data_IF_962282335683
#
_entry.id   IF_962282335683
#
_cell.length_a   1.000
_cell.length_b   1.000
_cell.length_c   1.000
_cell.angle_alpha   90.00
_cell.angle_beta   90.00
_cell.angle_gamma   90.00
#
_symmetry.space_group_name_H-M   'P 1'
#
loop_
_entity.id
_entity.type
_entity.pdbx_description
1 polymer ?
#
# COMPACT_ATOMS: atom_id res chain seq x y z
N UNK A 1 4.67 11.37 -14.24
CA UNK A 1 5.01 9.68 -13.51
C UNK A 1 4.22 9.23 -15.02
N UNK A 2 4.59 8.09 -15.38
CA UNK A 2 4.42 7.55 -16.47
C UNK A 2 3.09 6.34 -15.99
N UNK A 3 1.73 6.71 -16.77
CA UNK A 3 0.72 5.32 -16.25
C UNK A 3 0.93 3.94 -16.66
N UNK A 4 0.76 2.86 -15.98
CA UNK A 4 1.21 1.66 -16.83
C UNK A 4 0.28 1.15 -17.57
N UNK A 5 0.84 0.26 -18.70
CA UNK A 5 -0.04 0.33 -20.11
C UNK A 5 -1.18 -0.66 -19.60
N UNK A 6 -1.34 -1.34 -18.33
CA UNK A 6 -2.74 -2.35 -18.22
C UNK A 6 -3.83 -1.47 -17.73
N UNK A 7 -3.61 -0.41 -17.66
CA UNK A 7 -4.48 0.84 -17.03
C UNK A 7 -5.02 1.48 -18.60
N UNK A 8 -4.22 1.54 -19.24
CA UNK A 8 -4.46 2.50 -20.80
C UNK A 8 -5.37 1.27 -21.32
N UNK A 9 -5.44 0.56 -21.17
CA UNK A 9 -6.15 -0.60 -22.23
C UNK A 9 -7.76 -1.32 -21.33
N UNK A 10 -7.78 -0.71 -20.43
CA UNK A 10 -9.36 -0.73 -19.84
C UNK A 10 -10.53 0.11 -20.62
N UNK A 11 -11.74 -0.68 -21.24
CA UNK A 11 -12.32 0.00 -22.21
C UNK A 11 -12.76 1.23 -21.76
N UNK A 12 -13.21 1.00 -20.52
CA UNK A 12 -14.53 1.79 -20.10
C UNK A 12 -14.00 3.35 -19.53
N UNK A 13 -14.25 4.52 -20.10
CA UNK A 13 -13.41 5.49 -19.88
C UNK A 13 -13.07 6.18 -18.56
N UNK A 14 -14.43 5.89 -17.79
CA UNK A 14 -14.81 6.15 -16.06
C UNK A 14 -13.99 5.42 -15.45
N UNK A 15 -13.45 3.52 -15.98
CA UNK A 15 -12.85 3.12 -15.31
C UNK A 15 -11.34 3.14 -15.72
N UNK A 16 -11.17 3.88 -16.09
CA UNK A 16 -9.48 3.60 -17.05
C UNK A 16 -9.28 5.06 -15.88
N UNK A 17 -10.24 6.24 -16.01
CA UNK A 17 -9.56 7.60 -15.45
C UNK A 17 -9.74 6.90 -13.94
N UNK A 18 -10.74 5.78 -13.23
CA UNK A 18 -10.49 6.11 -11.53
C UNK A 18 -9.25 4.98 -11.26
N UNK A 19 -8.74 3.95 -12.33
CA UNK A 19 -7.48 3.40 -11.94
C UNK A 19 -6.02 3.77 -12.35
N UNK A 20 -6.66 5.10 -13.03
CA UNK A 20 -5.32 6.00 -13.17
C UNK A 20 -5.49 6.47 -11.66
N UNK A 21 -6.06 7.60 -11.22
CA UNK A 21 -6.19 8.29 -10.24
C UNK A 21 -5.97 7.52 -9.01
N UNK A 22 -6.28 6.32 -8.88
CA UNK A 22 -5.62 5.19 -7.68
C UNK A 22 -4.39 4.92 -8.22
N UNK A 23 -3.56 4.67 -8.95
CA UNK A 23 -2.54 4.74 -9.17
C UNK A 23 -1.95 5.73 -8.98
N UNK A 24 -2.15 6.98 -9.58
CA UNK A 24 -1.29 8.36 -9.54
C UNK A 24 -0.85 8.46 -7.86
N UNK A 25 -2.23 8.30 -7.04
CA UNK A 25 -2.31 8.61 -5.26
C UNK A 25 -1.37 7.49 -4.86
N UNK A 26 -1.73 6.42 -5.13
CA UNK A 26 -0.95 5.14 -3.97
C UNK A 26 0.04 4.42 -4.46
N UNK A 27 0.15 4.13 -6.01
CA UNK A 27 1.99 3.71 -6.32
C UNK A 27 3.27 3.87 -5.45
N UNK A 28 3.49 4.83 -4.86
CA UNK A 28 4.25 5.28 -3.68
C UNK A 28 3.96 4.24 -2.67
N UNK A 29 2.97 4.33 -2.17
CA UNK A 29 2.49 3.25 -1.36
C UNK A 29 2.84 1.83 -1.49
N UNK A 30 2.06 1.15 -2.38
CA UNK A 30 1.96 -0.19 -3.14
C UNK A 30 3.14 -0.58 -3.28
N UNK A 31 4.42 0.34 -3.99
CA UNK A 31 5.80 -0.19 -3.94
C UNK A 31 6.08 -0.63 -3.13
N UNK A 32 6.34 0.52 -1.87
CA UNK A 32 6.93 0.23 -0.99
C UNK A 32 6.58 -1.34 0.10
N UNK A 33 4.98 -1.43 -0.12
CA UNK A 33 4.24 -2.50 0.49
C UNK A 33 5.04 -3.55 0.26
N UNK A 34 5.13 -3.92 -1.22
CA UNK A 34 5.87 -4.81 -2.01
C UNK A 34 6.73 -4.92 -1.55
N UNK A 35 7.81 -3.69 -1.95
CA UNK A 35 9.30 -3.78 -1.68
C UNK A 35 10.11 -4.51 -0.15
N UNK A 36 9.22 -3.67 1.21
CA UNK A 36 9.21 -4.12 1.74
C UNK A 36 9.39 -6.04 2.37
N UNK A 37 8.46 -6.61 1.61
CA UNK A 37 8.32 -7.93 2.05
C UNK A 37 9.16 -8.65 0.48
N UNK A 38 9.52 -8.20 -0.58
CA UNK A 38 10.13 -8.98 -1.40
C UNK A 38 12.03 -8.67 -1.66
N UNK A 39 12.22 -7.49 -0.83
CA UNK A 39 13.50 -6.18 -1.50
C UNK A 39 13.96 -7.06 -2.62
N UNK A 40 13.71 -7.04 -3.72
CA UNK A 40 13.84 -6.58 -5.03
C UNK A 40 13.17 -5.70 -6.01
N UNK A 41 13.75 -4.80 -6.47
CA UNK A 41 12.74 -3.83 -7.18
C UNK A 41 12.23 -3.92 -9.03
N UNK A 42 13.47 -5.51 -9.59
CA UNK A 42 12.58 -5.65 -10.12
C UNK A 42 11.46 -6.59 -10.28
N UNK A 43 11.46 -7.37 -9.15
CA UNK A 43 10.24 -8.29 -8.87
C UNK A 43 9.01 -7.53 -8.26
N UNK A 44 9.66 -6.28 -7.55
CA UNK A 44 8.17 -5.27 -7.28
C UNK A 44 7.59 -5.11 -7.93
N UNK A 45 8.50 -4.59 -9.90
CA UNK A 45 7.78 -3.85 -10.54
C UNK A 45 6.91 -4.86 -10.87
N UNK A 46 7.42 -6.00 -11.64
CA UNK A 46 6.27 -7.20 -11.95
C UNK A 46 5.21 -7.72 -11.28
N UNK A 47 5.41 -7.50 -9.69
CA UNK A 47 3.87 -7.50 -8.88
C UNK A 47 2.96 -6.24 -8.84
N UNK A 48 3.61 -5.28 -9.26
CA UNK A 48 2.75 -4.08 -9.26
C UNK A 48 2.10 -4.08 -10.54
N UNK A 49 2.59 -4.73 -11.55
CA UNK A 49 1.37 -5.46 -12.60
C UNK A 49 0.68 -6.39 -12.24
N UNK A 50 1.14 -7.20 -11.74
CA UNK A 50 0.40 -7.98 -11.41
C UNK A 50 -0.67 -7.90 -10.25
N UNK A 51 -0.37 -7.00 -9.16
CA UNK A 51 -1.90 -6.22 -8.34
C UNK A 51 -2.86 -5.84 -9.04
N UNK A 52 -2.26 -4.38 -9.74
CA UNK A 52 -3.02 -3.74 -10.88
C UNK A 52 -3.83 -4.44 -11.62
N UNK A 53 -3.31 -5.53 -12.31
CA UNK A 53 -4.67 -6.80 -13.26
C UNK A 53 -5.28 -7.28 -11.87
N UNK A 54 -4.71 -7.51 -11.02
CA UNK A 54 -6.23 -7.72 -10.04
C UNK A 54 -7.18 -6.45 -9.14
N UNK A 55 -6.83 -5.55 -9.22
CA UNK A 55 -7.50 -4.42 -8.64
C UNK A 55 -8.31 -4.04 -9.74
N UNK A 56 -8.17 -4.18 -11.25
CA UNK A 56 -8.42 -4.10 -12.41
C UNK A 56 -10.32 -5.13 -12.35
N UNK A 57 -10.16 -5.98 -12.08
CA UNK A 57 -11.16 -6.97 -11.62
C UNK A 57 -11.84 -6.89 -10.70
N UNK A 58 -11.89 -5.73 -9.88
CA UNK A 58 -12.48 -5.58 -9.06
C UNK A 58 -12.64 -4.27 -8.54
N UNK A 59 -13.09 -3.53 -9.80
CA UNK A 59 -13.35 -1.58 -9.53
C UNK A 59 -14.84 -1.44 -9.54
N UNK A 60 -15.81 -2.01 -9.27
CA UNK A 60 -16.74 -1.78 -8.84
C UNK A 60 -16.95 -1.91 -7.50
N UNK A 61 -16.08 -3.32 -6.63
CA UNK A 61 -16.10 -3.05 -5.21
C UNK A 61 -15.05 -1.72 -4.52
N UNK A 62 -14.22 -1.28 -5.59
CA UNK A 62 -13.35 -0.47 -5.14
C UNK A 62 -14.20 0.84 -5.00
N UNK A 63 -14.73 1.18 -6.22
CA UNK A 63 -15.38 2.18 -5.97
C UNK A 63 -16.28 2.07 -4.88
N UNK A 64 -16.99 1.17 -4.53
CA UNK A 64 -17.86 1.35 -3.45
C UNK A 64 -17.43 1.44 -2.06
N UNK A 65 -16.12 1.54 -1.79
CA UNK A 65 -15.12 1.98 -0.54
C UNK A 65 -15.42 3.13 -0.38
N UNK A 66 -15.26 3.05 0.94
CA UNK A 66 -14.94 4.84 1.48
C UNK A 66 -12.90 5.47 1.34
N UNK A 67 -12.27 5.86 1.81
CA UNK A 67 -11.35 5.73 1.36
C UNK A 67 -10.00 5.20 2.29
N UNK A 68 -10.91 5.23 3.41
CA UNK A 68 -9.65 4.19 4.32
C UNK A 68 -9.98 2.65 4.21
N UNK A 69 -11.25 2.42 3.93
CA UNK A 69 -11.52 0.75 3.02
C UNK A 69 -10.74 0.43 2.26
N UNK A 70 -10.71 1.34 1.06
CA UNK A 70 -9.85 1.72 0.01
C UNK A 70 -8.45 1.42 0.17
N UNK A 71 -7.99 2.17 1.18
CA UNK A 71 -6.46 2.19 1.35
C UNK A 71 -6.16 0.72 1.99
N UNK A 72 -6.89 0.18 3.18
CA UNK A 72 -6.90 -1.15 3.92
C UNK A 72 -7.19 -2.52 2.98
N UNK A 73 -7.76 -2.58 1.42
CA UNK A 73 -7.98 -3.33 0.74
C UNK A 73 -7.07 -3.28 -0.28
N UNK A 74 -6.41 -2.40 -0.94
CA UNK A 74 -5.17 -1.75 -1.97
C UNK A 74 -3.56 -2.42 -0.89
N UNK A 75 -3.62 -2.51 -0.04
CA UNK A 75 -2.53 -2.64 1.18
C UNK A 75 -2.35 -3.98 1.34
N UNK A 76 -3.89 -4.71 1.60
CA UNK A 76 -3.94 -6.09 1.93
C UNK A 76 -3.99 -6.99 0.85
N UNK A 77 -4.27 -6.44 -0.75
CA UNK A 77 -3.75 -7.08 -1.67
C UNK A 77 -2.45 -7.17 -2.16
N UNK A 78 -1.75 -5.73 -1.67
CA UNK A 78 -0.13 -5.65 -2.42
C UNK A 78 0.86 -6.61 -1.65
N UNK A 79 0.44 -6.95 0.01
CA UNK A 79 0.71 -7.92 0.88
C UNK A 79 0.76 -9.11 0.47
N UNK A 80 -0.63 -9.81 0.19
CA UNK A 80 -1.04 -10.94 -0.21
C UNK A 80 -0.52 -11.55 -1.78
N UNK A 81 -0.45 -10.59 -2.66
CA UNK A 81 0.60 -10.39 -3.81
C UNK A 81 1.97 -10.61 -3.04
N UNK A 82 2.57 -9.85 -2.33
CA UNK A 82 4.34 -10.02 -2.24
C UNK A 82 4.53 -11.76 -1.27
N UNK A 83 3.32 -11.96 -0.70
CA UNK A 83 3.94 -12.80 0.19
C UNK A 83 3.52 -14.25 -0.95
N UNK A 84 2.67 -14.27 -1.05
CA UNK A 84 2.36 -15.27 -2.42
C UNK A 84 3.76 -16.16 -3.49
N UNK A 85 4.28 -14.42 -3.77
CA UNK A 85 5.56 -14.80 -4.77
C UNK A 85 6.48 -15.23 -3.97
N UNK A 86 7.32 -14.85 -2.83
CA UNK A 86 7.85 -15.41 -1.64
C UNK A 86 7.72 -16.69 -1.08
N UNK A 87 6.41 -17.14 -1.33
CA UNK A 87 6.10 -18.89 -0.95
C UNK A 87 6.00 -19.43 -2.29
N UNK A 88 5.75 -18.90 -3.21
CA UNK A 88 6.52 -19.69 -4.67
C UNK A 88 7.35 -20.16 -5.10
N UNK A 89 8.36 -18.73 -4.46
CA UNK A 89 9.71 -18.90 -4.62
C UNK A 89 10.70 -19.96 -3.88
N UNK A 90 10.12 -20.05 -2.22
CA UNK A 90 10.39 -20.79 -1.30
C UNK A 90 10.04 -22.08 -2.03
N UNK A 91 8.94 -22.59 -2.24
CA UNK A 91 8.34 -24.23 -3.30
C UNK A 91 9.14 -24.26 -4.09
N UNK A 92 9.43 -23.60 -5.00
CA UNK A 92 10.53 -23.86 -6.28
C UNK A 92 11.84 -23.91 -6.01
N UNK A 93 12.59 -23.50 -4.54
CA UNK A 93 13.47 -23.54 -4.18
C UNK A 93 13.56 -25.06 -3.41
N UNK A 94 12.86 -25.92 -2.67
CA UNK A 94 12.82 -26.66 -2.12
C UNK A 94 12.41 -28.40 -2.80
N UNK A 95 12.53 -27.72 -4.29
CA UNK A 95 12.80 -29.21 -4.79
C UNK A 95 14.04 -29.89 -5.28
N UNK A 96 15.01 -28.83 -4.75
CA UNK A 96 16.63 -28.89 -5.28
C UNK A 96 17.19 -29.20 -3.53
N UNK A 97 16.71 -29.05 -2.72
CA UNK A 97 17.13 -29.56 -1.28
C UNK A 97 16.34 -30.07 -0.15
N UNK A 98 16.85 -30.96 0.07
CA UNK A 98 16.88 -31.77 1.68
C UNK A 98 15.47 -31.54 2.45
N UNK A 99 14.92 -32.62 3.42
CA UNK A 99 13.77 -32.41 3.81
C UNK A 99 13.25 -32.43 5.19
N UNK A 100 14.98 -31.47 5.70
CA UNK A 100 15.06 -31.55 7.33
C UNK A 100 15.10 -29.42 8.12
N UNK A 101 14.90 -28.88 7.15
CA UNK A 101 14.54 -27.70 7.60
C UNK A 101 13.05 -27.19 7.88
N UNK A 102 12.67 -27.58 8.53
CA UNK A 102 11.29 -26.53 9.05
C UNK A 102 11.52 -25.06 8.88
N UNK A 103 10.43 -24.50 8.65
CA UNK A 103 10.42 -23.15 9.14
C UNK A 103 10.16 -22.56 9.98
N UNK A 104 11.07 -21.81 10.78
CA UNK A 104 11.00 -20.57 11.75
C UNK A 104 9.82 -20.24 12.07
N UNK A 105 8.84 -20.22 13.33
CA UNK A 105 7.70 -19.35 13.74
C UNK A 105 7.45 -18.22 13.47
N UNK A 106 8.33 -17.58 12.97
CA UNK A 106 8.59 -16.03 13.41
C UNK A 106 7.51 -15.04 12.30
N UNK A 107 6.52 -15.72 11.80
CA UNK A 107 6.12 -14.59 10.47
C UNK A 107 4.54 -14.83 10.99
N UNK A 108 4.11 -15.34 12.16
CA UNK A 108 2.89 -15.45 12.27
C UNK A 108 2.80 -14.73 13.41
N UNK A 109 3.39 -14.44 14.61
CA UNK A 109 3.85 -13.53 15.48
C UNK A 109 3.57 -12.20 15.32
N UNK A 110 4.31 -11.49 14.57
CA UNK A 110 4.42 -10.47 13.73
C UNK A 110 3.43 -9.94 12.83
N UNK A 111 2.70 -11.14 12.38
CA UNK A 111 1.38 -10.58 11.87
C UNK A 111 0.38 -10.50 12.49
N UNK A 112 0.20 -10.87 13.83
CA UNK A 112 -0.32 -11.00 14.86
C UNK A 112 -0.38 -9.36 15.60
N UNK A 113 0.92 -9.20 16.19
CA UNK A 113 1.40 -7.83 16.67
C UNK A 113 0.93 -6.67 15.46
N UNK A 114 1.00 -6.90 14.29
CA UNK A 114 0.72 -5.76 13.58
C UNK A 114 -0.87 -5.62 13.36
N UNK A 115 -1.37 -6.55 13.67
CA UNK A 115 -2.98 -6.61 13.92
C UNK A 115 -3.91 -6.36 14.73
N UNK A 116 -2.74 -6.12 16.07
CA UNK A 116 -3.52 -5.38 17.03
C UNK A 116 -3.03 -4.05 17.62
N UNK A 117 -2.15 -3.88 16.36
CA UNK A 117 -1.71 -2.49 16.65
C UNK A 117 -2.82 -1.49 15.68
N UNK A 118 -2.93 -2.30 14.31
CA UNK A 118 -3.70 -1.64 13.61
C UNK A 118 -5.03 -1.15 13.67
N UNK A 119 -5.70 -2.33 14.86
CA UNK A 119 -7.09 -2.39 15.88
C UNK A 119 -6.84 -1.43 16.65
N UNK A 120 -5.97 -0.93 17.66
CA UNK A 120 -5.95 -0.08 18.43
C UNK A 120 -5.48 1.34 18.10
N UNK A 121 -4.31 1.66 16.65
CA UNK A 121 -4.69 2.62 15.48
C UNK A 121 -6.24 3.28 15.31
N UNK A 122 -6.95 1.75 14.95
CA UNK A 122 -8.34 2.33 14.43
C UNK A 122 -9.44 2.94 15.18
N UNK A 123 -9.12 2.58 16.28
CA UNK A 123 -9.75 3.00 17.75
C UNK A 123 -9.79 4.87 18.07
N UNK A 124 -8.28 5.23 18.02
CA UNK A 124 -8.01 6.12 17.64
C UNK A 124 -8.06 7.11 16.79
N UNK A 125 -7.65 6.62 15.70
CA UNK A 125 -8.03 7.41 14.45
C UNK A 125 -9.68 8.37 14.59
N UNK A 126 -10.25 7.64 14.77
CA UNK A 126 -11.80 8.79 14.93
C UNK A 126 -11.98 9.59 15.81
N UNK A 127 -10.96 9.76 16.95
CA UNK A 127 -10.82 10.98 17.53
C UNK A 127 -9.84 12.19 17.08
N UNK A 128 -9.18 11.71 16.79
CA UNK A 128 -8.57 12.76 15.70
C UNK A 128 -9.21 13.80 14.86
N UNK A 129 -8.95 14.94 14.95
CA UNK A 129 -9.12 15.92 14.06
C UNK A 129 -9.07 15.87 12.52
N UNK A 130 -9.63 16.06 11.58
CA UNK A 130 -9.67 15.95 10.26
C UNK A 130 -7.96 16.16 9.72
N UNK A 131 -7.51 17.35 9.83
CA UNK A 131 -6.26 17.91 9.82
C UNK A 131 -5.32 16.72 10.55
N UNK A 132 -5.29 16.42 11.45
CA UNK A 132 -3.87 15.59 11.77
C UNK A 132 -4.35 14.62 11.41
N UNK A 133 -5.42 13.46 10.77
CA UNK A 133 -5.83 12.65 10.07
C UNK A 133 -5.55 12.78 8.63
N UNK A 134 -4.94 13.77 8.08
CA UNK A 134 -4.41 13.86 6.77
C UNK A 134 -3.58 14.32 6.75
N UNK A 135 -2.71 15.10 7.94
CA UNK A 135 -1.14 15.16 8.14
C UNK A 135 -0.53 13.60 8.46
N UNK A 136 -0.98 12.82 9.00
CA UNK A 136 -0.73 11.46 9.31
C UNK A 136 -0.42 11.02 8.17
N UNK A 137 -1.79 10.74 7.61
CA UNK A 137 -1.90 9.81 6.22
C UNK A 137 -1.39 10.23 5.23
N UNK A 138 -1.26 11.76 4.80
CA UNK A 138 -0.18 12.10 3.55
C UNK A 138 1.83 11.85 4.17
N UNK A 139 1.83 12.15 5.21
CA UNK A 139 3.26 11.67 5.65
C UNK A 139 3.21 10.60 5.65
N UNK A 140 2.53 9.18 6.34
CA UNK A 140 2.89 7.66 6.31
C UNK A 140 2.22 6.89 5.78
N UNK A 141 1.21 7.02 5.29
CA UNK A 141 0.40 6.15 4.23
C UNK A 141 1.02 6.75 2.38
N UNK A 142 0.66 7.97 2.39
CA UNK A 142 0.85 8.17 1.07
C UNK A 142 2.19 8.71 0.84
N UNK A 143 2.99 8.86 1.77
CA UNK A 143 4.93 8.93 1.76
C UNK A 143 4.92 10.50 1.37
N UNK A 144 4.04 11.33 1.07
CA UNK A 144 3.69 12.75 0.37
C UNK A 144 5.02 13.43 0.89
N UNK A 145 6.03 14.00 0.38
CA UNK A 145 6.98 15.00 0.84
C UNK A 145 6.41 16.19 1.70
N UNK A 146 6.76 16.91 2.61
CA UNK A 146 6.43 18.08 3.21
C UNK A 146 6.12 19.67 2.31
N UNK A 147 6.98 19.43 1.28
CA UNK A 147 6.55 20.20 0.12
C UNK A 147 5.06 20.30 -0.88
N UNK A 148 5.22 18.75 -0.91
CA UNK A 148 3.66 18.61 -1.49
C UNK A 148 2.35 18.63 -0.69
N UNK A 149 2.64 18.29 0.92
CA UNK A 149 1.83 18.91 1.51
C UNK A 149 1.36 20.36 1.88
N UNK A 150 2.39 20.97 1.87
CA UNK A 150 2.55 22.34 1.88
C UNK A 150 1.51 23.44 0.45
N UNK A 151 1.79 22.53 -0.23
CA UNK A 151 0.56 22.94 -1.75
C UNK A 151 -0.30 22.87 -0.93
N UNK A 152 -0.58 21.66 -0.88
CA UNK A 152 -1.86 21.09 -0.67
C UNK A 152 -2.86 21.95 0.54
N UNK A 153 -1.78 22.02 1.75
CA UNK A 153 -2.51 22.79 2.99
C UNK A 153 -2.68 24.07 2.51
N UNK A 154 -1.95 25.18 1.77
CA UNK A 154 -1.75 26.46 1.44
C UNK A 154 -1.25 27.02 2.32
N UNK A 155 -0.08 26.19 3.46
CA UNK A 155 0.50 26.59 4.72
C UNK A 155 2.51 26.41 3.82
N UNK A 156 3.24 27.44 4.58
CA UNK A 156 4.74 26.74 4.74
C UNK A 156 5.23 25.69 4.91
N UNK A 157 5.99 25.30 4.25
CA UNK A 157 6.78 23.60 4.83
C UNK A 157 7.71 23.56 6.05
N UNK A 158 8.02 24.72 6.52
CA UNK A 158 8.30 24.75 7.80
C UNK A 158 7.33 24.35 8.81
N UNK A 159 5.90 24.97 8.44
CA UNK A 159 4.61 24.46 9.25
C UNK A 159 4.33 23.19 9.34
N UNK A 160 4.00 22.95 8.17
CA UNK A 160 4.03 21.44 7.88
C UNK A 160 4.53 20.59 8.64
N UNK A 161 6.19 20.30 8.87
CA UNK A 161 7.15 19.75 9.47
C UNK A 161 6.84 20.06 11.13
N UNK A 162 6.22 21.24 11.28
CA UNK A 162 5.60 21.30 13.28
C UNK A 162 4.01 20.32 12.92
N UNK A 163 3.66 20.95 12.28
CA UNK A 163 2.17 19.84 12.53
C UNK A 163 2.43 18.28 12.75
N UNK A 164 3.31 18.15 11.82
CA UNK A 164 3.37 16.59 11.84
C UNK A 164 4.17 16.01 12.82
N UNK A 165 4.91 16.68 13.41
CA UNK A 165 5.85 16.29 14.47
C UNK A 165 4.57 16.48 16.13
N UNK A 166 3.77 17.23 16.02
CA UNK A 166 2.70 17.52 17.21
C UNK A 166 1.59 16.63 16.69
N UNK A 167 1.15 16.18 15.78
CA UNK A 167 0.70 15.19 15.06
C UNK A 167 0.74 13.28 15.82
N UNK A 168 2.17 13.28 15.70
CA UNK A 168 2.97 12.04 16.29
C UNK A 168 2.64 11.87 17.91
#
# INVERSE_FOLDING_TARGET
>A
MMIPYIILTIENDDDREFMADLYRTYHRLLYKEIYEIVQDSWNTEDLMQSLLEKLIDHIDQLRSFDTRQLIDYICAAAHNTAYNYNRAKKKNYFIDIDPDNEPSPSSLEDSIIHREDLASLALVWNHLDEKTQYLLSARYILKKSGKEMAAELGIPADNVRMAVVRAK
#
